data_IF_755193834988
#
_entry.id   IF_755193834988
#
_cell.length_a   1.000
_cell.length_b   1.000
_cell.length_c   1.000
_cell.angle_alpha   90.00
_cell.angle_beta   90.00
_cell.angle_gamma   90.00
#
_symmetry.space_group_name_H-M   'P 1'
#
loop_
_entity.id
_entity.type
_entity.pdbx_description
1 polymer ?
#
# COMPACT_ATOMS: atom_id res chain seq x y z
N UNK A 1 6.59 -24.81 15.96
CA UNK A 1 6.16 -23.86 14.53
C UNK A 1 5.92 -22.73 15.31
N UNK A 2 6.82 -21.42 14.77
CA UNK A 2 7.08 -20.10 15.72
C UNK A 2 5.97 -19.41 14.65
N UNK A 3 4.92 -18.49 15.74
CA UNK A 3 3.62 -17.35 15.04
C UNK A 3 4.65 -17.18 14.11
N UNK A 4 5.61 -16.66 14.23
CA UNK A 4 6.69 -15.92 13.09
C UNK A 4 6.82 -16.62 11.94
N UNK A 5 7.16 -17.73 11.68
CA UNK A 5 7.27 -18.67 10.54
C UNK A 5 6.12 -18.16 9.88
N UNK A 6 4.54 -18.38 10.47
CA UNK A 6 3.36 -18.07 9.28
C UNK A 6 3.38 -17.17 9.15
N UNK A 7 3.28 -15.55 9.72
CA UNK A 7 2.89 -14.72 9.86
C UNK A 7 4.13 -13.77 9.05
N UNK A 8 5.27 -13.85 8.69
CA UNK A 8 5.86 -13.15 7.69
C UNK A 8 5.40 -13.43 6.08
N UNK A 9 5.63 -14.83 5.79
CA UNK A 9 4.90 -15.27 4.54
C UNK A 9 3.44 -14.46 3.76
N UNK A 10 2.91 -14.39 5.29
CA UNK A 10 1.55 -13.69 5.16
C UNK A 10 1.38 -12.52 5.03
N UNK A 11 2.66 -11.71 5.39
CA UNK A 11 2.81 -10.07 5.28
C UNK A 11 3.64 -9.85 3.98
N UNK A 12 4.26 -10.41 3.43
CA UNK A 12 5.14 -10.68 2.14
C UNK A 12 4.09 -11.01 0.68
N UNK A 13 3.15 -11.93 1.13
CA UNK A 13 1.75 -11.68 0.05
C UNK A 13 1.15 -10.82 -0.15
N UNK A 14 0.54 -10.17 1.15
CA UNK A 14 -0.13 -9.08 1.55
C UNK A 14 0.38 -8.06 1.01
N UNK A 15 1.45 -7.69 0.93
CA UNK A 15 2.25 -6.24 0.29
C UNK A 15 2.76 -6.95 -1.31
N UNK A 16 2.54 -8.38 -1.45
CA UNK A 16 2.54 -8.31 -2.83
C UNK A 16 1.26 -8.03 -3.64
N UNK A 17 0.03 -8.74 -3.31
CA UNK A 17 -1.26 -8.18 -3.10
C UNK A 17 -1.18 -6.20 -3.55
N UNK A 18 -0.96 -5.59 -2.39
CA UNK A 18 -1.02 -4.14 -2.15
C UNK A 18 -0.48 -3.64 -3.42
N UNK A 19 0.80 -3.67 -3.63
CA UNK A 19 1.73 -3.57 -5.07
C UNK A 19 0.60 -4.04 -6.36
N UNK A 20 0.02 -4.81 -6.21
CA UNK A 20 -0.92 -5.06 -7.61
C UNK A 20 -2.02 -4.59 -7.84
N UNK A 21 -2.68 -4.28 -6.61
CA UNK A 21 -3.85 -3.54 -6.15
C UNK A 21 -3.34 -1.87 -6.63
N UNK A 22 -2.15 -1.58 -6.45
CA UNK A 22 -1.83 0.03 -6.41
C UNK A 22 -1.54 0.14 -8.04
N UNK A 23 -0.84 -0.84 -8.78
CA UNK A 23 -0.64 -0.78 -10.27
C UNK A 23 -2.00 -0.39 -10.54
N UNK A 24 -3.63 -1.17 -10.25
CA UNK A 24 -4.29 -1.77 -11.19
C UNK A 24 -5.18 -0.48 -10.35
N UNK A 25 -5.23 -0.19 -9.28
CA UNK A 25 -5.70 1.71 -8.56
C UNK A 25 -5.32 2.27 -9.67
N UNK A 26 -3.91 2.71 -10.02
CA UNK A 26 -3.73 4.12 -11.40
C UNK A 26 -3.62 3.76 -12.19
N UNK A 27 -4.34 2.30 -12.76
CA UNK A 27 -4.97 2.22 -14.36
C UNK A 27 -5.79 2.60 -14.18
N UNK A 28 -7.02 2.12 -13.41
CA UNK A 28 -8.41 2.55 -13.18
C UNK A 28 -8.48 4.04 -12.70
N UNK A 29 -7.74 5.04 -12.69
CA UNK A 29 -7.49 6.27 -11.50
C UNK A 29 -8.34 6.34 -10.55
N UNK A 30 -8.73 5.34 -9.66
CA UNK A 30 -9.34 5.00 -8.75
C UNK A 30 -9.16 5.15 -7.35
N UNK A 31 -9.06 6.86 -6.86
CA UNK A 31 -8.38 7.00 -5.26
C UNK A 31 -9.04 6.20 -4.29
N UNK A 32 -9.80 5.58 -4.34
CA UNK A 32 -10.16 4.31 -3.24
C UNK A 32 -9.84 3.36 -3.07
N UNK A 33 -9.20 2.85 -4.57
CA UNK A 33 -8.59 1.54 -4.21
C UNK A 33 -7.18 1.97 -4.04
N UNK A 34 -6.55 2.74 -4.49
CA UNK A 34 -5.35 3.83 -3.80
C UNK A 34 -5.18 3.80 -2.54
N UNK A 35 -6.12 4.52 -1.57
CA UNK A 35 -6.56 4.55 -0.53
C UNK A 35 -6.54 3.16 0.59
N UNK A 36 -7.20 2.10 0.01
CA UNK A 36 -7.32 0.87 1.01
C UNK A 36 -5.79 -0.04 0.50
N UNK A 37 -5.24 0.02 -0.61
CA UNK A 37 -3.99 -0.56 -0.72
C UNK A 37 -3.17 0.49 0.07
N UNK A 38 -3.10 1.64 0.47
CA UNK A 38 -2.23 2.72 1.45
C UNK A 38 -2.56 2.10 2.42
N UNK A 39 -3.31 1.61 3.39
CA UNK A 39 -4.33 1.41 4.46
C UNK A 39 -3.68 -0.07 4.50
N UNK A 40 -4.04 -0.76 3.81
CA UNK A 40 -3.21 -2.12 3.99
C UNK A 40 -1.88 -1.99 3.56
N UNK A 41 -1.32 -2.04 2.92
CA UNK A 41 0.37 -1.88 2.93
C UNK A 41 1.31 -0.88 4.46
N UNK A 42 0.31 0.23 4.75
CA UNK A 42 0.74 0.90 6.43
C UNK A 42 0.60 0.03 7.58
N UNK A 43 -0.65 -0.73 7.83
CA UNK A 43 -1.04 -1.83 8.69
C UNK A 43 0.44 -2.83 8.50
N UNK A 44 0.59 -3.51 7.44
CA UNK A 44 1.47 -4.70 7.27
C UNK A 44 2.85 -3.95 7.49
N UNK A 45 3.31 -2.76 7.43
CA UNK A 45 4.42 -2.26 7.18
C UNK A 45 4.71 -1.77 9.13
N UNK A 46 4.17 -1.19 9.86
CA UNK A 46 4.10 -1.50 11.05
C UNK A 46 4.06 -2.67 11.57
N UNK A 47 3.06 -3.74 11.46
CA UNK A 47 3.32 -5.09 11.80
C UNK A 47 4.54 -5.80 11.32
N UNK A 48 5.04 -5.61 10.20
CA UNK A 48 6.79 -5.75 10.16
C UNK A 48 8.04 -4.51 10.41
N UNK A 49 7.57 -3.31 11.41
CA UNK A 49 8.64 -2.98 12.10
C UNK A 49 8.97 -3.31 13.04
N UNK A 50 8.26 -4.51 13.63
CA UNK A 50 8.69 -4.97 14.90
C UNK A 50 10.25 -6.28 14.18
N UNK A 51 10.02 -7.07 13.19
CA UNK A 51 10.43 -7.75 12.38
C UNK A 51 11.86 -7.78 11.66
N UNK A 52 12.06 -6.83 10.80
CA UNK A 52 12.24 -6.20 9.25
C UNK A 52 12.99 -4.72 9.24
N UNK A 53 12.49 -3.58 10.17
CA UNK A 53 12.81 -2.67 10.27
C UNK A 53 12.49 -1.28 9.66
N UNK A 54 12.60 -0.19 9.74
CA UNK A 54 11.85 1.20 8.93
C UNK A 54 11.59 1.00 7.72
N UNK A 55 12.58 0.36 6.81
CA UNK A 55 12.69 0.19 5.34
C UNK A 55 11.04 -0.10 4.79
N UNK A 56 10.83 -0.41 5.26
CA UNK A 56 9.10 -0.86 4.77
C UNK A 56 7.86 0.31 4.83
N UNK A 57 8.48 1.58 5.33
CA UNK A 57 7.80 2.80 5.59
C UNK A 57 7.11 3.33 4.13
N UNK A 58 8.59 3.15 3.09
CA UNK A 58 8.80 3.89 2.08
C UNK A 58 7.51 3.88 1.12
N UNK A 59 6.94 2.18 0.89
CA UNK A 59 6.04 1.63 0.20
C UNK A 59 4.57 2.74 0.45
N UNK A 60 4.24 2.37 2.06
CA UNK A 60 3.24 3.27 1.68
C UNK A 60 2.62 4.49 1.65
N UNK A 61 4.09 5.28 1.82
CA UNK A 61 4.35 6.80 1.85
C UNK A 61 4.62 7.39 0.00
N UNK A 62 5.14 6.36 -0.76
CA UNK A 62 4.57 6.41 -1.92
C UNK A 62 3.31 6.14 -2.38
N UNK A 63 2.49 5.28 -2.31
CA UNK A 63 1.24 4.79 -2.31
C UNK A 63 0.40 6.21 -1.47
N UNK A 64 0.80 7.07 -0.68
CA UNK A 64 -0.09 8.06 -0.30
C UNK A 64 -0.08 9.35 -1.54
N UNK A 65 1.36 9.28 -1.70
CA UNK A 65 1.79 10.40 -2.77
C UNK A 65 0.88 10.26 -3.86
N UNK A 66 1.21 8.81 -4.66
CA UNK A 66 0.60 8.56 -6.20
C UNK A 66 -1.00 8.97 -5.92
N UNK A 67 -1.79 8.58 -4.95
CA UNK A 67 -3.24 8.71 -4.54
C UNK A 67 -3.30 9.86 -4.50
N UNK A 68 -2.78 10.83 -3.67
CA UNK A 68 -3.08 12.34 -3.98
C UNK A 68 -2.89 13.00 -4.81
N UNK A 69 -1.87 12.63 -5.71
CA UNK A 69 -1.63 13.05 -7.52
C UNK A 69 -3.11 12.90 -8.47
N UNK A 70 -3.43 11.77 -7.85
CA UNK A 70 -4.20 11.03 -8.79
C UNK A 70 -5.97 11.53 -8.50
N UNK A 71 -6.19 12.22 -7.36
CA UNK A 71 -7.33 12.58 -6.85
C UNK A 71 -7.01 14.39 -7.08
N UNK A 72 -5.91 14.92 -7.16
CA UNK A 72 -5.73 15.83 -7.67
C UNK A 72 -6.00 16.67 -8.98
N UNK A 73 -5.58 15.23 -9.98
CA UNK A 73 -5.75 15.18 -10.95
C UNK A 73 -7.40 15.00 -11.80
N UNK A 74 -7.78 14.19 -11.08
CA UNK A 74 -9.38 13.75 -11.55
C UNK A 74 -10.48 15.20 -11.03
N UNK A 75 -9.74 15.96 -9.67
CA UNK A 75 -10.63 17.15 -9.34
C UNK A 75 -10.08 18.44 -10.31
N UNK A 76 -8.99 18.18 -11.70
CA UNK A 76 -8.72 19.19 -12.40
C UNK A 76 -9.82 18.90 -13.59
N UNK A 77 -9.79 17.91 -13.69
CA UNK A 77 -10.44 17.27 -14.84
C UNK A 77 -11.51 17.20 -15.18
N UNK A 78 -12.75 17.56 -14.26
CA UNK A 78 -13.70 17.85 -13.58
C UNK A 78 -15.08 19.64 -13.46
N UNK A 79 -13.73 20.14 -13.66
CA UNK A 79 -13.69 21.58 -13.97
C UNK A 79 -13.61 22.06 -15.57
#
# INVERSE_FOLDING_TARGET
MDLFDIVTPLLWISLFISILGTVWGIRKKSVLILFICALLSGIVSLLSMFSIGMLLLIIPLIQVIIGAWLGVQKYRKSM
#
